data_IF_785337325692
#
_entry.id   IF_785337325692
#
_cell.length_a   1.000
_cell.length_b   1.000
_cell.length_c   1.000
_cell.angle_alpha   90.00
_cell.angle_beta   90.00
_cell.angle_gamma   90.00
#
_symmetry.space_group_name_H-M   'P 1'
#
loop_
_entity.id
_entity.type
_entity.pdbx_description
1 polymer ?
#
# COMPACT_ATOMS: atom_id res chain seq x y z
N UNK A 1 -27.26 -14.52 -26.62
CA UNK A 1 -25.81 -15.03 -26.02
C UNK A 1 -24.97 -14.76 -26.66
N UNK A 2 -24.06 -14.15 -26.07
CA UNK A 2 -22.45 -14.02 -26.30
C UNK A 2 -22.00 -14.80 -24.64
N UNK A 3 -21.04 -15.80 -25.54
CA UNK A 3 -20.38 -16.77 -24.37
C UNK A 3 -19.40 -15.64 -23.37
N UNK A 4 -19.53 -15.34 -22.43
CA UNK A 4 -18.05 -14.84 -21.38
C UNK A 4 -17.69 -15.71 -20.89
N UNK A 5 -16.43 -16.17 -21.33
CA UNK A 5 -15.18 -17.73 -21.22
C UNK A 5 -14.90 -16.96 -19.64
N UNK A 6 -14.61 -17.73 -18.72
CA UNK A 6 -14.17 -17.54 -17.47
C UNK A 6 -12.42 -17.03 -18.23
N UNK A 7 -11.96 -16.33 -17.94
CA UNK A 7 -10.46 -15.82 -17.68
C UNK A 7 -9.85 -16.79 -16.85
N UNK A 8 -8.46 -17.28 -16.95
CA UNK A 8 -7.39 -18.39 -16.67
C UNK A 8 -7.50 -17.96 -15.52
N UNK A 9 -6.56 -19.08 -14.36
CA UNK A 9 -6.36 -18.99 -13.28
C UNK A 9 -5.06 -18.38 -13.04
N UNK A 10 -4.95 -16.98 -12.30
CA UNK A 10 -4.38 -16.49 -11.74
C UNK A 10 -2.80 -16.94 -11.72
N UNK A 11 -1.47 -16.49 -11.99
CA UNK A 11 -0.07 -16.97 -12.16
C UNK A 11 0.01 -16.67 -10.03
N UNK A 12 1.24 -17.34 -9.77
CA UNK A 12 1.35 -17.00 -8.61
C UNK A 12 1.85 -15.45 -8.64
N UNK A 13 1.20 -14.65 -7.56
CA UNK A 13 1.23 -12.92 -8.19
C UNK A 13 2.60 -13.14 -7.25
N UNK A 14 3.16 -12.38 -7.28
CA UNK A 14 4.29 -11.69 -7.05
C UNK A 14 4.02 -11.29 -5.57
N UNK A 15 4.53 -11.30 -4.61
CA UNK A 15 4.20 -10.72 -3.03
C UNK A 15 4.05 -9.09 -3.52
N UNK A 16 3.36 -8.38 -2.98
CA UNK A 16 2.77 -6.90 -2.52
C UNK A 16 3.84 -6.44 -1.96
N UNK A 17 4.42 -5.20 -2.77
CA UNK A 17 5.45 -4.99 -1.76
C UNK A 17 4.50 -3.60 -0.82
N UNK A 18 4.68 -3.53 0.13
CA UNK A 18 4.02 -2.48 1.00
C UNK A 18 4.94 -1.35 1.92
N UNK A 19 5.21 -0.26 1.48
CA UNK A 19 5.90 1.10 2.23
C UNK A 19 4.46 1.22 3.60
N UNK A 20 5.54 1.48 4.85
CA UNK A 20 4.71 1.56 5.42
C UNK A 20 5.62 2.44 7.03
N UNK A 21 5.19 3.71 7.61
CA UNK A 21 5.49 4.09 8.78
C UNK A 21 5.60 3.37 9.96
N UNK A 22 6.49 3.38 10.96
CA UNK A 22 6.49 2.73 12.13
C UNK A 22 6.16 3.60 13.48
N UNK A 23 4.64 4.44 13.22
CA UNK A 23 4.56 4.85 14.23
C UNK A 23 3.33 3.78 15.50
N UNK A 24 3.35 4.57 16.62
CA UNK A 24 2.92 3.85 17.47
C UNK A 24 1.29 3.35 17.13
N UNK A 25 1.17 3.72 16.37
CA UNK A 25 -0.82 3.96 15.89
C UNK A 25 -0.67 2.97 15.24
N UNK A 26 0.30 2.56 13.81
CA UNK A 26 0.58 1.44 13.22
C UNK A 26 0.91 0.08 13.80
N UNK A 27 1.50 0.15 15.03
CA UNK A 27 1.49 -0.99 15.57
C UNK A 27 0.78 -2.17 14.87
N UNK A 28 -0.34 -2.21 15.17
CA UNK A 28 -1.77 -3.46 14.92
C UNK A 28 -1.51 -3.95 13.72
N UNK A 29 -1.41 -2.68 12.94
CA UNK A 29 -1.76 -3.14 11.09
C UNK A 29 -0.35 -3.63 10.89
N UNK A 30 0.75 -3.11 10.82
CA UNK A 30 2.12 -3.98 11.10
C UNK A 30 2.23 -5.43 11.28
N UNK A 31 2.20 -5.61 12.29
CA UNK A 31 2.03 -6.71 13.03
C UNK A 31 1.20 -7.52 12.21
N UNK A 32 -0.18 -7.61 11.75
CA UNK A 32 -1.13 -8.03 11.06
C UNK A 32 0.03 -8.34 9.47
N UNK A 33 0.03 -7.35 9.11
CA UNK A 33 1.08 -7.67 7.52
C UNK A 33 2.27 -8.28 7.73
N UNK A 34 2.92 -8.36 8.83
CA UNK A 34 4.42 -8.89 9.04
C UNK A 34 3.61 -10.67 9.08
N UNK A 35 2.62 -10.84 9.49
CA UNK A 35 2.09 -12.11 9.84
C UNK A 35 1.44 -13.10 7.94
N UNK A 36 1.21 -11.97 7.51
CA UNK A 36 0.90 -12.45 5.98
C UNK A 36 1.79 -12.67 4.64
N UNK A 37 1.89 -13.63 4.36
CA UNK A 37 2.70 -14.01 3.13
C UNK A 37 2.58 -13.84 2.19
N UNK A 38 1.53 -12.68 1.37
CA UNK A 38 1.44 -12.38 0.36
C UNK A 38 1.98 -10.94 0.21
N UNK A 39 2.57 -10.26 1.16
CA UNK A 39 3.56 -8.35 0.96
C UNK A 39 4.46 -9.08 1.74
N UNK A 40 5.21 -7.80 1.06
CA UNK A 40 6.66 -7.47 1.90
C UNK A 40 6.86 -6.43 2.29
N UNK A 41 7.36 -6.34 3.64
CA UNK A 41 7.03 -4.69 4.11
C UNK A 41 8.11 -3.98 4.08
N UNK A 42 8.41 -2.85 4.10
CA UNK A 42 9.31 -2.13 4.25
C UNK A 42 8.99 -0.48 4.82
N UNK A 43 9.81 -0.61 5.53
CA UNK A 43 9.52 0.66 6.77
C UNK A 43 10.22 1.59 6.32
N UNK A 44 9.45 3.00 6.46
CA UNK A 44 10.30 3.92 6.00
C UNK A 44 9.75 5.19 6.62
N UNK A 45 10.79 6.81 6.64
CA UNK A 45 9.66 7.96 7.36
C UNK A 45 8.71 8.54 6.15
N UNK A 46 7.83 9.15 6.64
CA UNK A 46 6.38 9.37 5.86
C UNK A 46 7.01 9.96 4.84
N UNK A 47 7.64 11.36 4.80
CA UNK A 47 8.13 11.89 3.52
C UNK A 47 8.61 11.31 2.48
N UNK A 48 9.27 9.88 2.63
CA UNK A 48 9.94 8.63 1.80
C UNK A 48 8.76 8.10 0.97
N UNK A 49 7.79 7.87 1.60
CA UNK A 49 6.53 6.70 1.32
C UNK A 49 5.88 6.84 -0.01
N UNK A 50 5.47 8.29 -0.33
CA UNK A 50 5.01 9.09 -1.28
C UNK A 50 6.14 8.49 -2.42
N UNK A 51 7.75 8.97 -2.52
CA UNK A 51 8.31 8.80 -3.50
C UNK A 51 8.68 7.34 -4.02
N UNK A 52 8.96 6.38 -2.67
CA UNK A 52 8.99 5.11 -3.00
C UNK A 52 7.42 4.29 -3.64
N UNK A 53 6.42 4.91 -3.96
CA UNK A 53 5.34 4.68 -4.58
C UNK A 53 5.82 5.40 -6.19
N UNK A 54 5.69 6.60 -6.43
CA UNK A 54 6.47 7.40 -7.63
C UNK A 54 7.51 6.61 -8.29
N UNK A 55 8.46 5.69 -7.59
CA UNK A 55 9.40 5.56 -8.39
C UNK A 55 9.06 3.87 -8.14
N UNK A 56 8.04 3.69 -8.64
CA UNK A 56 7.60 2.03 -8.17
C UNK A 56 8.47 1.67 -7.43
N UNK A 57 9.13 1.53 -5.86
CA UNK A 57 9.62 0.83 -5.32
C UNK A 57 8.79 0.02 -4.33
N UNK A 58 7.62 0.42 -4.09
CA UNK A 58 6.44 -0.01 -3.40
C UNK A 58 5.14 -0.14 -4.47
N UNK A 59 4.08 -1.08 -4.01
CA UNK A 59 2.79 -1.09 -4.57
C UNK A 59 1.89 -0.27 -3.93
N UNK A 60 2.39 -0.43 -2.59
CA UNK A 60 1.32 0.48 -1.51
C UNK A 60 1.83 0.78 -0.56
N UNK A 61 1.04 2.31 -0.22
CA UNK A 61 2.19 2.75 1.26
C UNK A 61 0.92 3.07 1.76
N UNK A 62 1.69 3.41 3.04
CA UNK A 62 0.80 4.30 3.85
C UNK A 62 1.78 5.87 4.53
N UNK A 63 1.03 6.61 3.43
CA UNK A 63 1.28 7.97 3.04
C UNK A 63 0.78 8.35 3.60
N UNK A 64 1.06 9.99 3.64
CA UNK A 64 0.17 11.37 4.26
C UNK A 64 -0.62 11.86 3.30
N UNK A 65 -1.95 12.46 3.69
CA UNK A 65 -3.11 12.81 2.68
C UNK A 65 -2.76 14.28 2.44
N UNK A 66 -1.46 14.54 2.59
CA UNK A 66 -1.29 15.42 2.24
C UNK A 66 -0.46 15.06 0.69
N UNK A 67 0.39 14.02 0.86
CA UNK A 67 0.91 13.81 -0.45
C UNK A 67 0.06 12.80 -1.38
N UNK A 68 -0.97 13.02 -1.09
CA UNK A 68 -2.27 12.11 -1.90
C UNK A 68 -3.20 13.23 -2.83
N UNK A 69 -2.75 14.49 -1.92
CA UNK A 69 -3.55 15.37 -2.61
C UNK A 69 -2.54 16.25 -3.54
N UNK A 70 -1.39 15.94 -3.61
CA UNK A 70 -0.18 16.77 -4.21
C UNK A 70 -0.33 15.96 -6.08
N UNK A 71 -0.92 17.15 -6.99
CA UNK A 71 -1.44 16.60 -8.11
C UNK A 71 -0.24 16.09 -8.81
N UNK A 72 1.24 16.69 -8.52
CA UNK A 72 2.17 15.71 -9.18
C UNK A 72 2.72 14.76 -9.04
N UNK A 73 1.65 14.06 -7.56
CA UNK A 73 1.96 12.25 -7.87
C UNK A 73 0.72 11.76 -7.87
N UNK A 74 1.31 10.84 -9.34
CA UNK A 74 0.53 9.64 -9.66
C UNK A 74 -0.49 8.73 -8.90
N UNK A 75 -1.15 8.97 -7.41
CA UNK A 75 -1.59 8.04 -6.70
C UNK A 75 -2.79 8.52 -6.76
N UNK A 76 -3.57 6.83 -5.88
CA UNK A 76 -4.71 6.53 -5.72
C UNK A 76 -4.85 6.25 -4.42
N UNK A 77 -5.85 6.75 -3.58
CA UNK A 77 -6.35 6.29 -2.36
C UNK A 77 -7.01 4.97 -1.89
N UNK A 78 -6.76 3.96 -1.70
CA UNK A 78 -7.25 2.92 -1.16
C UNK A 78 -8.24 3.17 -0.11
N UNK A 79 -9.74 2.66 -0.19
CA UNK A 79 -10.82 2.61 0.68
C UNK A 79 -11.03 1.66 1.24
N UNK A 80 -10.39 1.30 2.12
CA UNK A 80 -9.96 0.41 3.26
C UNK A 80 -9.77 0.68 4.95
N UNK A 81 -10.40 1.97 4.96
CA UNK A 81 -10.69 2.36 6.19
C UNK A 81 -9.46 3.44 6.32
N UNK A 82 -9.03 4.23 6.74
CA UNK A 82 -8.26 4.96 7.12
C UNK A 82 -7.94 4.79 8.76
N UNK A 83 -7.10 4.74 8.61
CA UNK A 83 -5.84 4.16 10.01
C UNK A 83 -5.73 5.92 10.32
N UNK A 84 -6.42 6.58 11.49
CA UNK A 84 -5.62 7.85 11.84
C UNK A 84 -4.37 8.03 12.78
N UNK A 85 -4.18 9.05 12.91
CA UNK A 85 -2.99 9.37 13.78
C UNK A 85 -3.56 10.43 14.88
N UNK A 86 -3.26 10.15 15.80
CA UNK A 86 -3.46 11.89 16.56
C UNK A 86 -2.45 13.11 16.60
N UNK A 87 -2.07 12.73 15.30
CA UNK A 87 -1.06 14.47 15.11
C UNK A 87 0.25 14.07 15.94
#
# INVERSE_FOLDING_TARGET
MTKNSPSSPATPESPTRIAAVQFLNTISLIEGLETWNGCTLTKAIPSRIAQMLVDNQADIGLASIVDAADPQNDLALIPAGMIGCDG
#
